data_IF_745531210139
#
_entry.id   IF_745531210139
#
_cell.length_a   1.000
_cell.length_b   1.000
_cell.length_c   1.000
_cell.angle_alpha   90.00
_cell.angle_beta   90.00
_cell.angle_gamma   90.00
#
_symmetry.space_group_name_H-M   'P 1'
#
loop_
_entity.id
_entity.type
_entity.pdbx_description
1 polymer ?
#
# COMPACT_ATOMS: atom_id res chain seq x y z
N UNK A 1 -3.39 38.15 -1.89
CA UNK A 1 -3.44 36.78 -2.33
C UNK A 1 -2.10 35.55 -2.32
N UNK A 2 -1.88 35.57 -0.96
CA UNK A 2 -0.68 34.85 -0.55
C UNK A 2 -0.68 33.71 0.13
N UNK A 3 -2.30 33.55 0.51
CA UNK A 3 -2.19 32.56 1.67
C UNK A 3 -2.06 31.04 0.71
N UNK A 4 -3.05 30.87 -0.51
CA UNK A 4 -3.21 29.97 -1.66
C UNK A 4 -1.43 29.32 -1.72
N UNK A 5 -0.84 30.03 -2.40
CA UNK A 5 0.23 29.79 -2.67
C UNK A 5 1.05 29.04 -1.73
N UNK A 6 1.93 29.12 -0.08
CA UNK A 6 2.21 28.39 0.71
C UNK A 6 1.22 27.68 1.03
N UNK A 7 -0.17 27.17 0.46
CA UNK A 7 -0.77 26.21 1.29
C UNK A 7 -0.39 24.46 0.09
N UNK A 8 -0.15 25.22 -1.27
CA UNK A 8 0.18 24.59 -2.82
C UNK A 8 1.24 23.77 -2.40
N UNK A 9 2.70 24.87 -1.77
CA UNK A 9 4.26 24.37 -1.50
C UNK A 9 3.85 23.78 -0.50
N UNK A 10 3.80 23.93 0.97
CA UNK A 10 3.19 22.55 1.42
C UNK A 10 2.41 21.75 1.34
N UNK A 11 1.53 21.33 0.58
CA UNK A 11 0.95 19.94 0.15
C UNK A 11 1.94 19.49 -1.18
N UNK A 12 2.63 19.67 -1.82
CA UNK A 12 3.49 19.36 -2.73
C UNK A 12 4.59 19.02 -1.55
N UNK A 13 5.08 19.33 -0.80
CA UNK A 13 6.08 18.97 0.20
C UNK A 13 5.72 17.75 1.32
N UNK A 14 3.93 18.10 1.59
CA UNK A 14 3.72 16.87 2.30
C UNK A 14 4.09 15.79 1.47
N UNK A 15 3.52 16.06 0.25
CA UNK A 15 3.05 14.78 -0.89
C UNK A 15 4.82 13.73 -1.08
N UNK A 16 5.77 14.75 -1.17
CA UNK A 16 7.30 14.04 -1.65
C UNK A 16 7.70 13.37 -0.13
N UNK A 17 7.39 14.35 0.76
CA UNK A 17 7.63 13.35 1.94
C UNK A 17 6.86 11.98 2.67
N UNK A 18 5.63 11.65 1.43
CA UNK A 18 4.95 11.07 2.22
C UNK A 18 5.06 9.46 0.70
N UNK A 19 5.72 10.01 -0.34
CA UNK A 19 6.45 9.16 -1.27
C UNK A 19 7.55 9.06 -0.76
N UNK A 20 8.60 9.19 0.16
CA UNK A 20 9.49 8.56 0.51
C UNK A 20 9.88 7.94 1.63
N UNK A 21 8.50 7.58 2.44
CA UNK A 21 8.50 7.26 3.94
C UNK A 21 7.56 5.87 3.06
N UNK A 22 6.85 5.95 2.43
CA UNK A 22 5.97 5.03 1.55
C UNK A 22 7.23 3.98 0.67
N UNK A 23 8.14 4.06 0.25
CA UNK A 23 9.09 3.77 -0.41
C UNK A 23 10.23 2.92 0.26
N UNK A 24 10.08 3.17 1.96
CA UNK A 24 10.48 2.63 2.88
C UNK A 24 9.99 0.88 3.54
N UNK A 25 8.47 0.84 3.12
CA UNK A 25 7.70 0.02 3.11
C UNK A 25 7.11 -1.09 1.75
N UNK A 26 8.39 -0.55 1.13
CA UNK A 26 8.33 -1.00 -0.48
C UNK A 26 8.45 -2.75 -0.44
N UNK A 27 7.62 -3.74 -1.02
CA UNK A 27 7.85 -5.57 -1.06
C UNK A 27 8.63 -5.42 -2.90
N UNK A 28 9.72 -6.72 -2.36
CA UNK A 28 9.75 -6.82 -3.78
C UNK A 28 8.81 -8.29 -4.39
N UNK A 29 8.02 -7.67 -5.35
CA UNK A 29 6.98 -8.67 -6.08
C UNK A 29 7.45 -8.80 -7.67
N UNK A 30 7.37 -10.36 -7.84
CA UNK A 30 8.46 -11.09 -9.37
C UNK A 30 9.76 -9.47 -9.66
N UNK A 31 10.58 -9.75 -8.36
CA UNK A 31 11.91 -8.81 -8.38
C UNK A 31 11.55 -7.57 -8.23
N UNK A 32 10.95 -7.06 -8.55
CA UNK A 32 10.55 -5.47 -8.79
C UNK A 32 9.96 -4.67 -7.22
N UNK A 33 10.42 -4.04 -6.78
CA UNK A 33 10.07 -3.21 -5.76
C UNK A 33 9.29 -2.31 -5.85
N UNK A 34 8.22 -2.61 -5.78
CA UNK A 34 6.92 -1.86 -5.31
C UNK A 34 6.22 -1.98 -3.96
N UNK A 35 5.74 -0.44 -3.78
CA UNK A 35 4.75 0.17 -2.55
C UNK A 35 3.47 -0.91 -3.10
N UNK A 36 3.01 -0.68 -1.53
CA UNK A 36 1.88 -0.79 -1.21
C UNK A 36 0.51 -0.24 -2.09
N UNK A 37 1.13 1.10 -2.48
CA UNK A 37 -0.17 1.64 -3.25
C UNK A 37 -0.01 1.41 -4.32
N UNK A 38 1.67 0.81 -4.95
CA UNK A 38 1.61 0.42 -6.51
C UNK A 38 0.90 -0.70 -6.81
N UNK A 39 0.73 -1.86 -5.48
CA UNK A 39 0.20 -3.17 -5.97
C UNK A 39 -1.06 -3.06 -5.58
N UNK A 40 -1.43 -2.13 -4.54
CA UNK A 40 -3.46 -1.85 -4.62
C UNK A 40 -3.55 -1.52 -6.37
N UNK A 41 -3.33 -0.48 -6.77
CA UNK A 41 -3.76 0.12 -8.18
C UNK A 41 -3.34 -0.99 -9.57
N UNK A 42 -2.71 -1.62 -9.24
CA UNK A 42 -2.36 -3.17 -9.76
C UNK A 42 -3.80 -4.16 -9.85
N UNK A 43 -3.90 -4.36 -8.49
CA UNK A 43 -4.65 -5.21 -7.96
C UNK A 43 -6.58 -4.93 -8.22
N UNK A 44 -6.54 -3.32 -7.72
CA UNK A 44 -7.49 -3.11 -7.62
C UNK A 44 -8.75 -3.23 -6.51
N UNK A 45 -7.14 -3.00 -5.31
CA UNK A 45 -7.67 -3.32 -3.73
C UNK A 45 -7.63 -2.10 -3.20
N UNK A 46 -7.73 -1.42 -1.63
CA UNK A 46 -7.04 -0.90 -0.79
C UNK A 46 -5.63 -1.21 -0.58
N UNK A 47 -5.19 0.02 -0.22
CA UNK A 47 -3.73 -0.16 0.51
C UNK A 47 -3.20 -0.49 1.61
N UNK A 48 -4.49 -0.98 2.66
CA UNK A 48 -4.58 -1.97 3.32
C UNK A 48 -4.25 -3.07 3.40
N UNK A 49 -5.29 -3.29 2.35
CA UNK A 49 -5.63 -5.11 1.98
C UNK A 49 -3.99 -5.26 1.04
N UNK A 50 -3.91 -4.44 0.17
CA UNK A 50 -2.50 -4.62 -0.77
C UNK A 50 -1.17 -5.09 0.61
N UNK A 51 -1.31 -4.24 1.77
CA UNK A 51 0.14 -4.61 2.35
C UNK A 51 -0.05 -5.62 3.45
N UNK A 52 -1.26 -5.65 3.61
CA UNK A 52 -1.64 -6.99 4.04
C UNK A 52 -1.38 -8.65 3.82
N UNK A 53 -1.90 -7.95 2.97
CA UNK A 53 -1.37 -9.62 1.63
C UNK A 53 0.24 -9.68 1.51
N UNK A 54 0.48 -8.57 1.08
CA UNK A 54 1.72 -8.35 0.82
C UNK A 54 2.94 -9.08 2.07
N UNK A 55 2.32 -8.47 3.15
CA UNK A 55 3.41 -9.75 4.60
C UNK A 55 2.92 -10.52 4.73
N UNK A 56 1.50 -11.11 5.06
CA UNK A 56 1.47 -12.66 5.17
C UNK A 56 1.47 -13.39 3.70
N UNK A 57 1.18 -12.41 2.68
CA UNK A 57 1.46 -13.92 1.97
C UNK A 57 2.83 -15.11 1.23
N UNK A 58 2.75 -15.91 0.56
CA UNK A 58 3.82 -16.86 0.58
C UNK A 58 5.28 -16.33 0.07
N UNK A 59 6.48 -15.98 0.24
CA UNK A 59 7.32 -15.54 -0.14
C UNK A 59 8.15 -16.71 -1.25
N UNK A 60 8.11 -16.58 -2.71
CA UNK A 60 7.87 -15.14 -3.33
C UNK A 60 6.89 -14.48 -3.80
N UNK A 61 6.83 -13.58 -3.41
CA UNK A 61 5.70 -12.67 -3.90
C UNK A 61 5.44 -12.56 -5.40
N UNK A 62 4.47 -13.50 -5.46
CA UNK A 62 4.00 -13.53 -7.03
C UNK A 62 2.33 -12.25 -7.51
N UNK A 63 2.08 -12.23 -8.52
CA UNK A 63 1.10 -11.05 -8.66
C UNK A 63 -0.26 -12.14 -8.66
N UNK A 64 -0.13 -13.71 -8.91
CA UNK A 64 -1.08 -14.89 -8.82
C UNK A 64 -1.80 -14.75 -7.68
N UNK A 65 -0.33 -14.87 -6.22
CA UNK A 65 -0.41 -14.65 -5.04
C UNK A 65 -1.09 -13.98 -4.52
N UNK A 66 -0.80 -12.81 -4.79
CA UNK A 66 -1.51 -11.25 -4.36
C UNK A 66 -3.12 -11.33 -4.33
N UNK A 67 -3.38 -11.71 -6.17
CA UNK A 67 -4.63 -11.66 -6.51
C UNK A 67 -5.71 -12.87 -5.54
N UNK A 68 -5.15 -14.05 -5.36
CA UNK A 68 -5.75 -15.04 -4.98
C UNK A 68 -6.03 -15.23 -3.47
N UNK A 69 -5.36 -13.61 -2.71
CA UNK A 69 -5.65 -14.00 -1.58
C UNK A 69 -7.28 -12.99 -1.92
N UNK A 70 -8.10 -13.71 -2.02
CA UNK A 70 -9.60 -13.67 -1.90
C UNK A 70 -9.72 -15.01 -0.88
N UNK A 71 -9.33 -14.39 0.47
CA UNK A 71 -10.51 -14.85 2.29
C UNK A 71 -9.36 -14.48 3.61
N UNK A 72 -10.15 -14.49 4.73
CA UNK A 72 -11.52 -14.13 4.70
C UNK A 72 -10.66 -12.59 5.81
N UNK A 73 -11.64 -11.70 5.76
CA UNK A 73 -11.38 -11.06 7.07
C UNK A 73 -11.51 -11.86 8.61
N UNK A 74 -10.87 -11.93 9.36
CA UNK A 74 -10.24 -11.86 10.41
C UNK A 74 -11.59 -11.37 11.29
N UNK A 75 -13.02 -11.66 11.07
CA UNK A 75 -13.92 -11.42 12.27
C UNK A 75 -13.49 -11.93 13.35
N UNK A 76 -13.55 -10.80 14.13
CA UNK A 76 -13.04 -10.54 15.66
C UNK A 76 -14.37 -11.21 15.73
N UNK A 77 -14.69 -12.59 16.01
CA UNK A 77 -15.46 -12.94 17.15
C UNK A 77 -15.15 -12.57 18.45
N UNK A 78 -15.77 -11.43 19.31
CA UNK A 78 -15.98 -10.95 20.20
C UNK A 78 -16.76 -11.72 20.75
N UNK A 79 -16.55 -13.04 21.54
CA UNK A 79 -17.17 -13.71 22.64
C UNK A 79 -17.39 -13.05 23.59
N UNK A 80 -18.51 -12.24 23.66
CA UNK A 80 -19.57 -11.90 24.95
C UNK A 80 -19.76 -12.88 25.52
#
# INVERSE_FOLDING_TARGET
>A
MTVVACARRQREYSRRAGLARARLFAHVVEGKLLTSRQIADVIGTTVGTASTRAKRGPFPLTWASLQSARAPQQSKEQTA
#
